data_IF_899839225965
#
_entry.id   IF_899839225965
#
_cell.length_a   1.000
_cell.length_b   1.000
_cell.length_c   1.000
_cell.angle_alpha   90.00
_cell.angle_beta   90.00
_cell.angle_gamma   90.00
#
_symmetry.space_group_name_H-M   'P 1'
#
loop_
_entity.id
_entity.type
_entity.pdbx_description
1 polymer ?
#
# COMPACT_ATOMS: atom_id res chain seq x y z
N UNK A 1 32.63 35.60 8.61
CA UNK A 1 31.87 36.48 9.05
C UNK A 1 31.65 35.59 10.43
N UNK A 2 32.12 35.92 11.24
CA UNK A 2 32.68 35.36 12.49
C UNK A 2 31.55 35.59 13.58
N UNK A 3 31.13 34.65 14.50
CA UNK A 3 29.94 35.32 15.32
C UNK A 3 30.64 34.49 16.72
N UNK A 4 31.02 35.66 17.75
CA UNK A 4 31.50 35.34 19.75
C UNK A 4 30.28 34.51 20.04
N UNK A 5 31.20 33.58 21.14
CA UNK A 5 30.33 32.72 22.03
C UNK A 5 30.47 33.95 23.11
N UNK A 6 28.92 34.30 23.69
CA UNK A 6 29.05 34.70 25.16
C UNK A 6 29.43 33.85 26.32
N UNK A 7 30.10 34.27 27.07
CA UNK A 7 30.40 33.46 28.43
C UNK A 7 29.53 34.04 29.92
N UNK A 8 28.76 32.79 30.27
CA UNK A 8 27.76 33.10 31.58
C UNK A 8 28.75 32.74 32.47
N UNK A 9 28.83 34.34 33.92
CA UNK A 9 29.51 33.73 35.03
C UNK A 9 29.01 32.85 36.04
N UNK A 10 29.79 32.36 36.76
CA UNK A 10 29.25 31.28 38.38
C UNK A 10 29.17 32.17 39.31
N UNK A 11 28.14 32.24 39.91
CA UNK A 11 27.39 33.10 41.39
C UNK A 11 26.68 32.82 42.27
N UNK A 12 27.31 31.86 43.38
CA UNK A 12 27.39 32.11 44.35
C UNK A 12 25.76 31.66 45.44
N UNK A 13 25.60 30.50 45.58
CA UNK A 13 24.17 29.93 46.69
C UNK A 13 24.53 30.93 48.30
N UNK A 14 23.36 31.43 48.54
CA UNK A 14 23.18 31.43 50.24
C UNK A 14 21.94 31.53 50.49
N UNK A 15 21.20 30.79 51.39
CA UNK A 15 20.33 30.85 52.37
C UNK A 15 19.05 31.92 52.61
N UNK A 16 17.93 31.98 53.05
CA UNK A 16 17.11 32.81 53.65
C UNK A 16 16.13 31.86 54.22
N UNK A 17 15.57 32.22 54.93
CA UNK A 17 15.09 31.06 56.21
C UNK A 17 13.48 30.29 56.23
N UNK A 18 13.52 29.19 56.66
CA UNK A 18 12.27 28.30 56.83
C UNK A 18 11.40 29.54 58.56
N UNK A 19 9.76 29.70 58.52
CA UNK A 19 9.48 30.32 59.56
C UNK A 19 8.25 28.64 59.76
N UNK A 20 8.87 28.39 61.16
CA UNK A 20 8.00 27.26 62.02
C UNK A 20 6.75 27.87 62.60
N UNK A 21 5.62 27.31 62.35
CA UNK A 21 4.66 27.50 63.31
C UNK A 21 3.75 26.61 62.73
N UNK A 22 3.23 25.56 63.66
CA UNK A 22 1.59 24.89 64.10
C UNK A 22 1.03 23.97 63.58
N UNK A 23 1.24 22.25 64.29
CA UNK A 23 0.07 21.44 63.93
C UNK A 23 -1.17 21.93 63.65
N UNK A 24 -1.82 20.94 63.09
CA UNK A 24 -2.34 19.81 63.72
C UNK A 24 -3.83 19.60 62.24
N UNK A 25 -4.24 18.08 61.85
CA UNK A 25 -5.37 18.04 61.60
C UNK A 25 -5.86 17.86 60.03
N UNK A 26 -5.53 16.46 59.70
CA UNK A 26 -7.11 16.66 58.34
C UNK A 26 -6.28 15.91 56.96
N UNK A 27 -6.73 14.62 57.00
CA UNK A 27 -6.91 13.19 55.64
C UNK A 27 -7.16 14.83 54.53
N UNK A 28 -6.55 14.61 53.64
CA UNK A 28 -6.92 14.00 51.88
C UNK A 28 -5.76 14.00 51.16
N UNK A 29 -6.37 12.83 50.34
CA UNK A 29 -5.46 12.57 49.08
C UNK A 29 -4.34 13.19 48.31
N UNK A 30 -3.29 12.55 47.96
CA UNK A 30 -2.45 12.81 46.90
C UNK A 30 -2.78 12.72 45.96
N UNK A 31 -3.29 12.97 44.63
CA UNK A 31 -3.35 12.86 43.30
C UNK A 31 -1.96 13.55 42.73
N UNK A 32 -0.93 12.99 42.45
CA UNK A 32 -0.01 13.77 41.75
C UNK A 32 -0.39 13.50 40.53
N UNK A 33 -0.37 14.78 39.39
CA UNK A 33 -0.84 14.66 38.20
C UNK A 33 0.16 13.98 37.08
N UNK A 34 -0.17 12.65 36.56
CA UNK A 34 0.50 11.84 35.68
C UNK A 34 0.69 13.31 34.43
N UNK A 35 1.87 12.95 34.26
CA UNK A 35 2.56 12.79 32.52
C UNK A 35 1.00 12.10 31.94
N UNK A 36 1.03 12.61 30.06
CA UNK A 36 0.88 11.48 29.36
C UNK A 36 1.48 10.39 29.34
N UNK A 37 0.48 8.97 29.78
CA UNK A 37 1.47 8.07 29.19
C UNK A 37 0.53 7.89 27.87
N UNK A 38 2.16 7.49 27.33
CA UNK A 38 1.94 7.51 25.45
C UNK A 38 1.18 6.01 25.29
N UNK A 39 -0.11 5.74 24.39
CA UNK A 39 -1.27 5.17 23.69
C UNK A 39 -0.35 3.34 24.04
N UNK A 40 -0.65 3.44 24.91
CA UNK A 40 -0.59 1.50 25.06
C UNK A 40 -1.99 0.72 24.67
N UNK A 41 -1.79 0.32 23.11
CA UNK A 41 -2.40 -0.07 22.48
C UNK A 41 -2.91 -1.47 22.85
N UNK A 42 -3.93 -2.38 23.53
CA UNK A 42 -4.39 -3.33 24.24
C UNK A 42 -3.80 -4.59 23.50
N UNK A 43 -2.82 -5.11 24.36
CA UNK A 43 -1.94 -6.67 23.77
C UNK A 43 -2.85 -7.33 23.36
N UNK A 44 -4.55 -7.94 23.51
CA UNK A 44 -5.30 -8.13 22.83
C UNK A 44 -5.65 -8.14 21.60
N UNK A 45 -5.96 -6.91 21.53
CA UNK A 45 -6.37 -6.83 19.60
C UNK A 45 -5.25 -7.04 18.54
N UNK A 46 -3.62 -6.67 19.11
CA UNK A 46 -2.53 -6.85 18.22
C UNK A 46 -2.39 -8.87 18.09
N UNK A 47 -2.83 -9.42 19.55
CA UNK A 47 -2.92 -10.75 19.11
C UNK A 47 -4.21 -11.59 18.61
N UNK A 48 -5.14 -11.15 18.36
CA UNK A 48 -6.23 -11.09 17.55
C UNK A 48 -6.05 -11.19 15.81
N UNK A 49 -5.25 -9.51 15.31
CA UNK A 49 -4.67 -9.35 14.53
C UNK A 49 -3.65 -10.66 13.64
N UNK A 50 -2.26 -11.02 15.03
CA UNK A 50 -1.85 -11.79 14.40
C UNK A 50 -2.13 -13.74 13.82
N UNK A 51 -3.33 -13.50 14.44
CA UNK A 51 -4.26 -15.20 13.93
C UNK A 51 -4.72 -15.15 12.84
N UNK A 52 -4.40 -13.89 12.19
CA UNK A 52 -5.00 -13.99 10.69
C UNK A 52 -4.55 -14.71 9.89
N UNK A 53 -5.34 -15.35 8.94
CA UNK A 53 -4.00 -16.55 8.04
C UNK A 53 -3.44 -15.94 7.22
N UNK A 54 -3.79 -14.27 6.64
CA UNK A 54 -2.47 -13.56 5.83
C UNK A 54 -1.36 -13.41 6.28
N UNK A 55 -1.66 -12.97 8.22
CA UNK A 55 -0.68 -12.38 8.93
C UNK A 55 0.43 -13.73 9.36
N UNK A 56 -0.41 -14.57 9.32
CA UNK A 56 0.80 -16.34 9.75
C UNK A 56 1.11 -16.70 8.10
N UNK A 57 0.54 -16.55 6.98
CA UNK A 57 1.13 -16.70 6.12
C UNK A 57 2.83 -15.70 5.79
N UNK A 58 2.50 -14.34 5.88
CA UNK A 58 3.45 -13.85 5.82
C UNK A 58 4.02 -13.45 7.02
N UNK A 59 4.02 -13.75 7.70
CA UNK A 59 4.62 -13.00 9.52
C UNK A 59 4.54 -12.35 9.39
N UNK A 60 3.90 -11.20 9.12
CA UNK A 60 3.62 -9.84 9.72
C UNK A 60 2.89 -9.46 10.82
N UNK A 61 2.25 -8.26 11.19
CA UNK A 61 1.73 -7.73 12.34
C UNK A 61 0.48 -7.88 12.03
N UNK A 62 -0.09 -7.33 10.92
CA UNK A 62 -1.18 -6.77 10.48
C UNK A 62 -1.58 -7.04 8.87
N UNK A 63 -3.07 -7.47 8.60
CA UNK A 63 -3.54 -8.08 7.32
C UNK A 63 -3.63 -6.73 5.98
N UNK A 64 -2.45 -5.74 6.36
CA UNK A 64 -2.63 -4.41 5.38
C UNK A 64 -1.26 -4.67 4.47
N UNK A 65 -1.47 -4.72 3.34
CA UNK A 65 -0.48 -4.80 1.98
C UNK A 65 -0.55 -3.22 1.69
N UNK A 66 1.25 -3.01 1.48
CA UNK A 66 1.20 -1.90 0.11
C UNK A 66 1.52 -2.77 -0.86
N UNK A 67 0.57 -2.04 -1.80
CA UNK A 67 1.07 -2.62 -3.62
C UNK A 67 2.12 -2.40 -4.32
N UNK A 68 2.79 -3.24 -4.85
CA UNK A 68 3.76 -3.66 -5.96
C UNK A 68 3.48 -2.13 -6.90
N UNK A 69 3.94 -0.69 -7.11
CA UNK A 69 3.48 -0.02 -8.09
C UNK A 69 4.72 0.12 -8.84
N UNK A 70 4.55 0.48 -9.40
CA UNK A 70 5.59 0.88 -10.41
C UNK A 70 6.41 2.48 -10.96
N UNK A 71 7.39 2.70 -10.31
CA UNK A 71 7.52 4.18 -10.27
C UNK A 71 7.44 5.09 -8.94
N UNK A 72 6.94 4.62 -7.77
CA UNK A 72 6.49 4.63 -6.68
C UNK A 72 6.80 3.47 -5.84
N UNK A 73 7.06 2.47 -5.26
CA UNK A 73 7.31 1.41 -4.67
C UNK A 73 8.80 1.26 -4.63
N UNK A 74 9.72 2.06 -4.43
CA UNK A 74 11.18 1.85 -4.00
C UNK A 74 11.14 0.98 -2.25
N UNK A 75 12.29 0.84 -2.44
CA UNK A 75 12.84 0.43 -0.98
C UNK A 75 12.45 0.44 0.28
N UNK A 76 12.47 2.03 0.06
CA UNK A 76 12.22 2.86 1.69
C UNK A 76 10.45 2.96 1.92
N UNK A 77 9.76 3.46 0.66
CA UNK A 77 8.15 2.72 1.00
C UNK A 77 8.07 1.59 1.38
N UNK A 78 8.83 0.22 0.91
CA UNK A 78 8.29 -1.22 1.22
C UNK A 78 9.10 -1.42 2.69
N UNK A 79 9.99 -0.76 3.00
CA UNK A 79 11.15 -1.17 4.65
C UNK A 79 10.18 -0.37 5.08
N UNK A 80 9.50 1.35 5.26
CA UNK A 80 8.38 1.78 5.81
C UNK A 80 7.35 1.18 6.36
N UNK A 81 6.48 0.40 5.60
CA UNK A 81 5.29 -0.45 5.46
C UNK A 81 5.62 -1.10 6.28
N UNK A 82 7.08 -1.95 5.97
CA UNK A 82 7.62 -3.57 6.98
C UNK A 82 7.99 -2.88 8.50
N UNK A 83 8.13 -2.05 8.56
CA UNK A 83 8.62 -1.74 9.73
C UNK A 83 7.33 -0.94 10.70
N UNK A 84 6.56 -0.80 10.07
CA UNK A 84 4.84 0.09 10.84
C UNK A 84 4.15 -1.48 10.98
N UNK A 85 4.58 -2.59 10.48
CA UNK A 85 3.68 -4.30 10.72
C UNK A 85 3.07 -4.30 9.68
N UNK A 86 2.96 -3.88 8.48
CA UNK A 86 2.31 -4.38 7.28
C UNK A 86 2.97 -5.56 6.32
N UNK A 87 2.72 -5.24 5.25
CA UNK A 87 3.72 -6.17 3.88
C UNK A 87 4.05 -4.96 3.40
N UNK A 88 5.58 -4.80 3.17
CA UNK A 88 6.00 -3.63 2.31
C UNK A 88 6.27 -4.23 0.94
N UNK A 89 6.14 -3.95 -0.71
CA UNK A 89 5.87 -4.25 -1.54
C UNK A 89 6.85 -3.84 -2.43
N UNK A 90 8.36 -3.85 -3.05
CA UNK A 90 9.28 -3.51 -3.99
C UNK A 90 8.21 -3.30 -5.31
N UNK A 91 8.29 -2.62 -6.16
CA UNK A 91 7.78 -3.12 -7.44
C UNK A 91 8.70 -2.60 -8.67
N UNK A 92 8.81 -3.99 -9.05
CA UNK A 92 10.06 -4.61 -9.88
C UNK A 92 9.83 -3.68 -11.16
N UNK A 93 8.69 -3.73 -11.75
CA UNK A 93 8.17 -3.46 -12.91
C UNK A 93 8.62 -2.20 -13.50
N UNK A 94 9.33 -1.38 -12.88
CA UNK A 94 10.07 0.05 -13.11
C UNK A 94 11.39 -0.10 -12.92
N UNK A 95 11.96 -1.65 -12.57
CA UNK A 95 13.64 -1.36 -12.10
C UNK A 95 13.98 -2.58 -13.29
N UNK A 96 15.05 -2.40 -13.80
CA UNK A 96 16.69 -2.75 -14.35
C UNK A 96 16.65 -3.79 -13.63
N UNK A 97 17.36 -5.26 -13.80
CA UNK A 97 17.90 -6.79 -12.77
C UNK A 97 18.90 -5.81 -11.66
N UNK A 98 20.04 -5.00 -12.61
CA UNK A 98 20.92 -4.69 -11.17
C UNK A 98 20.38 -3.18 -10.29
N UNK A 99 19.37 -2.43 -10.65
CA UNK A 99 18.43 -1.88 -9.84
C UNK A 99 17.09 -2.33 -8.96
N UNK A 100 16.92 -3.22 -9.23
CA UNK A 100 16.19 -4.56 -8.55
C UNK A 100 17.13 -4.67 -7.48
N UNK A 101 18.12 -5.08 -7.20
CA UNK A 101 19.13 -5.98 -7.15
C UNK A 101 19.23 -5.27 -5.49
N UNK A 102 19.39 -3.75 -6.16
CA UNK A 102 20.17 -2.87 -5.31
C UNK A 102 19.02 -2.04 -3.97
N UNK A 103 17.91 -2.20 -4.90
CA UNK A 103 16.58 -2.35 -3.91
C UNK A 103 16.33 -3.16 -2.49
N UNK A 104 16.46 -4.47 -3.43
CA UNK A 104 16.22 -5.61 -2.32
C UNK A 104 16.98 -5.17 -1.00
N UNK A 105 18.69 -5.44 -1.65
CA UNK A 105 19.60 -5.11 -0.29
C UNK A 105 19.33 -4.21 0.48
N UNK A 106 19.05 -2.67 0.12
CA UNK A 106 18.65 -1.80 0.90
C UNK A 106 17.36 -1.55 1.62
N UNK A 107 16.31 -2.77 1.09
CA UNK A 107 15.27 -3.46 1.75
C UNK A 107 15.91 -4.05 3.11
N UNK A 108 16.39 -5.06 2.54
CA UNK A 108 17.38 -5.62 3.84
C UNK A 108 17.91 -5.37 5.42
N UNK A 109 18.30 -4.48 4.33
CA UNK A 109 19.67 -3.33 5.39
C UNK A 109 18.37 -2.46 6.09
N UNK A 110 17.50 -1.91 6.09
CA UNK A 110 16.86 -1.14 6.42
C UNK A 110 15.32 -1.89 7.44
N UNK A 111 15.19 -2.65 7.08
CA UNK A 111 14.44 -3.34 7.87
C UNK A 111 14.64 -5.11 8.24
N UNK A 112 14.35 -5.49 9.76
CA UNK A 112 14.22 -7.02 10.12
C UNK A 112 13.05 -7.56 9.66
N UNK A 113 12.48 -7.17 9.24
CA UNK A 113 10.77 -7.44 9.45
C UNK A 113 10.09 -7.88 7.39
N UNK A 114 9.84 -8.95 7.40
CA UNK A 114 9.35 -9.46 6.07
C UNK A 114 8.77 -8.42 4.85
N UNK A 115 9.12 -8.34 3.42
CA UNK A 115 8.81 -7.88 2.40
C UNK A 115 8.59 -8.12 1.40
N UNK A 116 8.20 -8.26 0.42
CA UNK A 116 8.20 -8.76 -0.85
C UNK A 116 8.55 -8.02 -2.13
N UNK A 117 8.37 -8.87 -3.08
CA UNK A 117 8.56 -7.73 -4.47
C UNK A 117 7.89 -8.43 -5.56
N UNK A 118 6.99 -7.48 -5.92
CA UNK A 118 5.75 -7.67 -6.78
C UNK A 118 6.80 -7.68 -8.69
N UNK A 119 6.23 -8.65 -9.16
CA UNK A 119 6.75 -9.00 -10.53
C UNK A 119 5.77 -8.78 -11.78
N UNK A 120 5.54 -7.83 -12.72
CA UNK A 120 4.70 -7.92 -13.64
C UNK A 120 5.26 -9.05 -14.59
N UNK A 121 4.44 -10.03 -14.85
CA UNK A 121 4.61 -11.12 -15.89
C UNK A 121 5.09 -11.09 -17.09
N UNK A 122 4.88 -10.14 -17.74
CA UNK A 122 5.29 -8.86 -19.19
C UNK A 122 6.63 -8.60 -19.21
N UNK A 123 7.38 -8.29 -17.97
CA UNK A 123 8.61 -7.86 -18.25
C UNK A 123 9.35 -8.24 -18.98
N UNK A 124 10.47 -7.86 -19.29
CA UNK A 124 11.47 -8.04 -20.91
C UNK A 124 12.25 -8.77 -20.10
N UNK A 125 12.97 -8.86 -18.79
CA UNK A 125 14.13 -9.33 -18.33
C UNK A 125 13.53 -10.18 -17.55
N UNK A 126 12.26 -10.38 -17.19
CA UNK A 126 11.93 -11.71 -15.66
C UNK A 126 12.88 -12.74 -15.49
N UNK A 127 13.00 -13.31 -16.22
CA UNK A 127 14.41 -14.26 -16.38
C UNK A 127 15.32 -13.57 -14.83
N UNK A 128 16.06 -12.74 -15.48
CA UNK A 128 17.38 -11.69 -14.37
C UNK A 128 16.65 -11.43 -13.21
N UNK A 129 15.33 -10.96 -13.25
CA UNK A 129 14.43 -10.39 -11.81
C UNK A 129 13.82 -11.60 -10.81
N UNK A 130 13.58 -12.85 -11.83
CA UNK A 130 13.14 -14.24 -10.65
C UNK A 130 14.88 -14.61 -10.12
N UNK A 131 16.02 -14.37 -11.21
CA UNK A 131 16.96 -14.80 -10.40
C UNK A 131 17.80 -14.13 -9.47
N UNK A 132 17.41 -12.70 -9.22
CA UNK A 132 17.42 -12.07 -8.06
C UNK A 132 17.02 -12.20 -6.98
N UNK A 133 15.75 -12.47 -7.48
CA UNK A 133 14.47 -12.64 -6.37
C UNK A 133 15.15 -13.89 -5.22
N UNK A 134 15.40 -14.73 -6.11
CA UNK A 134 16.03 -16.48 -5.61
C UNK A 134 17.63 -15.86 -4.55
N UNK A 135 18.36 -15.83 -5.30
CA UNK A 135 19.87 -15.12 -4.97
C UNK A 135 19.76 -14.68 -3.81
N UNK A 136 18.65 -13.57 -3.89
CA UNK A 136 18.67 -12.26 -3.16
C UNK A 136 17.35 -13.40 -1.96
N UNK A 137 17.21 -14.16 -1.77
CA UNK A 137 16.26 -14.81 -0.70
C UNK A 137 15.42 -14.12 -0.45
N UNK A 138 14.35 -13.27 -1.31
CA UNK A 138 13.10 -12.82 -0.74
C UNK A 138 12.09 -13.54 -0.60
N UNK A 139 11.67 -13.13 0.40
CA UNK A 139 10.53 -14.35 1.19
C UNK A 139 9.22 -14.22 0.81
N UNK A 140 8.82 -13.20 0.08
CA UNK A 140 7.48 -13.17 -0.62
C UNK A 140 7.28 -12.37 -2.19
N UNK A 141 6.97 -13.50 -3.07
CA UNK A 141 6.97 -13.04 -4.14
C UNK A 141 5.56 -12.50 -4.60
N UNK A 142 5.44 -11.50 -5.77
CA UNK A 142 3.74 -10.97 -6.00
C UNK A 142 3.65 -11.29 -7.31
N UNK A 143 3.27 -11.87 -8.04
CA UNK A 143 3.35 -12.03 -9.93
C UNK A 143 1.76 -11.29 -9.91
N UNK A 144 1.62 -10.21 -10.96
CA UNK A 144 0.71 -9.78 -11.95
C UNK A 144 0.82 -9.85 -13.60
N UNK A 145 0.00 -9.92 -14.22
CA UNK A 145 -0.09 -9.30 -15.37
C UNK A 145 0.15 -10.97 -16.25
N UNK A 146 -0.07 -12.08 -15.85
CA UNK A 146 0.39 -12.91 -16.75
C UNK A 146 -0.03 -14.61 -16.63
N UNK A 147 0.48 -15.75 -16.69
CA UNK A 147 0.36 -16.95 -16.49
C UNK A 147 0.94 -17.58 -15.15
N UNK A 148 0.31 -17.63 -13.80
CA UNK A 148 1.00 -17.88 -12.54
C UNK A 148 1.57 -19.18 -12.83
N UNK A 149 1.10 -20.29 -13.61
CA UNK A 149 1.91 -21.84 -13.79
C UNK A 149 3.47 -21.43 -14.04
N UNK A 150 3.58 -20.02 -15.00
CA UNK A 150 5.00 -20.07 -15.46
C UNK A 150 6.32 -20.33 -14.62
N UNK A 151 5.79 -19.39 -13.07
CA UNK A 151 7.01 -19.21 -12.00
C UNK A 151 6.66 -19.87 -10.53
N UNK A 152 5.27 -20.31 -10.80
CA UNK A 152 4.90 -20.55 -9.39
C UNK A 152 5.81 -21.71 -8.45
N UNK A 153 6.14 -22.73 -9.51
CA UNK A 153 6.86 -23.76 -9.08
C UNK A 153 8.03 -23.81 -8.64
N UNK A 154 8.69 -23.06 -9.65
CA UNK A 154 10.45 -22.32 -9.86
C UNK A 154 10.38 -21.87 -8.45
N UNK A 155 9.62 -20.74 -7.76
CA UNK A 155 9.24 -19.94 -6.70
C UNK A 155 9.31 -20.90 -5.43
N UNK A 156 8.48 -21.90 -5.70
CA UNK A 156 7.83 -22.86 -4.42
C UNK A 156 9.21 -23.94 -4.14
N UNK A 157 9.75 -24.34 -5.07
CA UNK A 157 10.72 -25.01 -4.81
C UNK A 157 11.98 -24.07 -4.30
N UNK A 158 12.26 -23.33 -4.45
CA UNK A 158 13.54 -22.27 -3.68
C UNK A 158 12.69 -21.75 -2.32
N UNK A 159 11.73 -22.32 -1.63
CA UNK A 159 10.81 -21.71 -0.49
C UNK A 159 9.85 -20.45 -0.89
N UNK A 160 9.89 -19.59 -1.77
CA UNK A 160 9.44 -18.39 -1.49
C UNK A 160 8.13 -18.69 -1.92
N UNK A 161 7.20 -17.65 -0.76
CA UNK A 161 5.54 -17.56 -0.60
C UNK A 161 5.18 -16.97 -1.96
N UNK A 162 4.25 -17.70 -2.85
CA UNK A 162 3.65 -16.76 -4.28
C UNK A 162 2.57 -16.28 -3.66
N UNK A 163 2.14 -14.96 -4.07
CA UNK A 163 0.92 -14.62 -4.53
C UNK A 163 0.73 -13.88 -5.90
N UNK A 164 -0.57 -14.48 -6.05
CA UNK A 164 -1.00 -13.69 -7.50
C UNK A 164 -2.51 -13.11 -7.91
N UNK A 165 -1.57 -11.81 -8.47
CA UNK A 165 -2.78 -10.87 -9.06
C UNK A 165 -3.65 -10.84 -10.07
N UNK A 166 -5.27 -11.00 -9.41
CA UNK A 166 -6.16 -11.35 -10.57
C UNK A 166 -7.20 -10.84 -10.64
N UNK A 167 -7.75 -10.58 -11.49
CA UNK A 167 -9.20 -9.66 -11.96
C UNK A 167 -10.40 -10.44 -12.05
N UNK A 168 -10.47 -11.90 -12.08
CA UNK A 168 -11.84 -12.36 -11.77
C UNK A 168 -12.13 -13.89 -11.34
N UNK A 169 -13.10 -14.41 -10.74
CA UNK A 169 -12.64 -16.16 -10.53
C UNK A 169 -12.32 -17.14 -10.98
N UNK A 170 -12.25 -16.92 -12.37
CA UNK A 170 -11.63 -17.95 -13.37
C UNK A 170 -10.30 -17.88 -13.40
N UNK A 171 -9.81 -16.16 -13.14
CA UNK A 171 -7.57 -16.38 -13.01
C UNK A 171 -7.91 -17.02 -11.67
N UNK A 172 -8.82 -16.62 -10.66
CA UNK A 172 -8.60 -17.08 -9.25
C UNK A 172 -8.18 -18.84 -8.68
N UNK A 173 -9.03 -19.45 -9.67
CA UNK A 173 -9.21 -20.63 -9.38
C UNK A 173 -7.62 -21.30 -10.43
N UNK A 174 -7.78 -20.43 -11.42
CA UNK A 174 -6.26 -20.92 -12.51
C UNK A 174 -4.65 -20.75 -11.32
N UNK A 175 -4.90 -19.77 -10.86
CA UNK A 175 -3.47 -19.19 -9.45
C UNK A 175 -3.81 -20.04 -8.93
N UNK A 176 -4.78 -20.61 -8.10
CA UNK A 176 -4.51 -21.83 -6.69
C UNK A 176 -4.59 -23.13 -7.65
N UNK A 177 -4.71 -23.31 -8.74
CA UNK A 177 -4.48 -24.76 -9.81
C UNK A 177 -2.70 -24.81 -9.84
N UNK A 178 -2.29 -23.13 -9.95
CA UNK A 178 -0.98 -22.81 -10.02
C UNK A 178 -0.45 -23.51 -9.01
N UNK A 179 -0.57 -23.50 -7.88
CA UNK A 179 -0.09 -24.01 -6.45
C UNK A 179 0.17 -21.85 -5.95
N UNK A 180 -0.63 -21.23 -5.88
CA UNK A 180 -0.07 -19.94 -5.12
C UNK A 180 -0.31 -20.13 -3.93
N UNK A 181 0.00 -19.55 -2.91
CA UNK A 181 -0.05 -19.21 -1.16
C UNK A 181 -1.73 -18.56 -1.23
N UNK A 182 -1.61 -17.37 -1.90
CA UNK A 182 -2.47 -16.31 -2.11
C UNK A 182 -3.06 -15.50 -2.71
N UNK A 183 -4.01 -15.19 -2.70
CA UNK A 183 -4.77 -14.07 -4.44
C UNK A 183 -4.68 -12.80 -4.03
N UNK A 184 -4.70 -12.20 -4.72
CA UNK A 184 -4.89 -10.65 -4.68
C UNK A 184 -5.95 -10.65 -5.98
N UNK A 185 -7.51 -10.22 -5.23
CA UNK A 185 -8.60 -10.00 -6.21
C UNK A 185 -8.82 -8.37 -6.40
N UNK A 186 -8.37 -7.87 -7.50
CA UNK A 186 -8.17 -6.54 -7.56
C UNK A 186 -9.09 -5.79 -8.33
N UNK A 187 -9.82 -5.32 -7.91
CA UNK A 187 -11.57 -4.53 -8.50
C UNK A 187 -11.29 -3.54 -9.42
N UNK A 188 -12.10 -3.05 -10.05
CA UNK A 188 -12.11 -1.93 -11.46
C UNK A 188 -11.69 -0.37 -10.86
N UNK A 189 -12.15 -0.23 -9.21
CA UNK A 189 -11.55 0.94 -8.83
C UNK A 189 -10.31 1.22 -8.81
N UNK A 190 -9.33 0.20 -9.04
CA UNK A 190 -8.20 -0.02 -8.73
C UNK A 190 -6.97 1.30 -9.98
N UNK A 191 -6.05 1.50 -9.34
CA UNK A 191 -5.06 2.21 -10.61
C UNK A 191 -4.16 1.49 -11.45
N UNK A 192 -4.26 2.07 -12.07
CA UNK A 192 -3.09 1.17 -13.11
C UNK A 192 -3.75 0.04 -13.69
N UNK A 193 -3.55 -1.15 -14.61
CA UNK A 193 -3.95 -1.93 -15.24
C UNK A 193 -5.22 -2.59 -14.60
N UNK A 194 -6.18 -2.58 -15.43
CA UNK A 194 -7.33 -3.60 -14.48
C UNK A 194 -7.87 -4.29 -15.46
N UNK A 195 -8.71 -5.27 -14.97
CA UNK A 195 -9.12 -6.59 -15.45
C UNK A 195 -10.22 -5.81 -16.87
N UNK A 196 -10.66 -6.41 -17.29
CA UNK A 196 -10.91 -6.87 -19.31
C UNK A 196 -12.72 -6.44 -18.72
N UNK A 197 -12.72 -7.66 -17.41
CA UNK A 197 -14.67 -7.41 -17.00
C UNK A 197 -14.86 -6.49 -16.10
N UNK A 198 -14.32 -5.17 -15.59
CA UNK A 198 -14.92 -3.88 -14.91
C UNK A 198 -15.15 -4.63 -13.86
N UNK A 199 -15.11 -5.66 -12.81
CA UNK A 199 -16.38 -6.07 -11.36
C UNK A 199 -15.29 -5.20 -10.69
N UNK A 200 -16.23 -4.47 -9.84
CA UNK A 200 -15.78 -3.77 -8.65
C UNK A 200 -15.30 -5.16 -7.65
N UNK A 201 -14.92 -4.14 -6.65
CA UNK A 201 -14.31 -4.72 -5.47
C UNK A 201 -15.22 -5.81 -4.53
N UNK A 202 -16.74 -4.28 -3.96
CA UNK A 202 -17.45 -5.05 -3.69
C UNK A 202 -18.53 -6.58 -4.45
N UNK A 203 -18.11 -6.66 -5.65
CA UNK A 203 -18.76 -7.41 -6.54
C UNK A 203 -17.37 -8.83 -6.35
N UNK A 204 -16.66 -8.55 -6.65
CA UNK A 204 -15.06 -9.58 -7.13
C UNK A 204 -14.83 -10.07 -6.00
N UNK A 205 -14.64 -9.46 -4.39
CA UNK A 205 -14.35 -10.43 -3.59
C UNK A 205 -14.98 -11.14 -2.72
N UNK A 206 -16.59 -11.08 -2.79
CA UNK A 206 -16.93 -12.24 -2.40
C UNK A 206 -17.36 -13.52 -2.95
N UNK A 207 -17.76 -13.76 -4.39
CA UNK A 207 -17.56 -14.58 -5.75
C UNK A 207 -16.02 -14.82 -5.58
N UNK A 208 -14.69 -14.32 -5.60
CA UNK A 208 -13.62 -15.10 -5.74
C UNK A 208 -13.26 -15.27 -4.08
N UNK A 209 -13.87 -15.40 -3.22
CA UNK A 209 -13.84 -16.46 -1.74
C UNK A 209 -15.03 -17.40 -1.96
N UNK A 210 -16.01 -17.56 -2.13
CA UNK A 210 -16.45 -18.90 -2.42
C UNK A 210 -15.68 -19.59 -3.33
N UNK A 211 -15.36 -19.31 -4.47
CA UNK A 211 -14.53 -20.35 -5.24
C UNK A 211 -12.93 -20.66 -5.04
N UNK A 212 -12.32 -20.14 -3.38
CA UNK A 212 -11.22 -20.52 -3.24
C UNK A 212 -10.67 -21.04 -1.64
N UNK A 213 -10.12 -21.28 -1.22
CA UNK A 213 -9.68 -21.39 -0.09
C UNK A 213 -8.13 -20.79 0.50
N UNK A 214 -7.63 -20.79 -0.24
CA UNK A 214 -6.53 -20.19 0.31
C UNK A 214 -6.68 -18.43 0.58
N UNK A 215 -5.30 -18.24 1.56
CA UNK A 215 -5.57 -15.94 2.13
C UNK A 215 -6.02 -15.21 1.24
N UNK A 216 -7.39 -14.66 0.92
CA UNK A 216 -7.74 -13.38 -0.14
C UNK A 216 -7.03 -12.13 0.40
N UNK A 217 -7.00 -11.38 -0.39
CA UNK A 217 -6.22 -10.29 -0.48
C UNK A 217 -7.47 -9.14 -1.15
N UNK A 218 -7.73 -8.05 -1.05
CA UNK A 218 -8.95 -7.40 -1.87
C UNK A 218 -8.19 -6.04 -1.66
N UNK A 219 -8.16 -5.61 -3.18
CA UNK A 219 -7.29 -4.31 -3.63
C UNK A 219 -8.28 -3.85 -4.40
N UNK A 220 -8.01 -2.51 -4.83
CA UNK A 220 -9.00 -1.53 -4.99
C UNK A 220 -9.91 -0.90 -4.81
N UNK A 221 -9.97 0.69 -4.58
CA UNK A 221 -11.06 1.17 -3.56
C UNK A 221 -10.65 1.18 -2.25
N UNK A 222 -9.97 0.93 -1.73
CA UNK A 222 -9.66 1.39 -0.38
C UNK A 222 -8.03 2.19 -0.49
N UNK A 223 -8.64 3.10 1.01
CA UNK A 223 -7.71 4.13 1.14
C UNK A 223 -8.00 4.19 2.68
N UNK A 224 -8.69 3.48 3.49
CA UNK A 224 -9.08 4.15 4.59
C UNK A 224 -9.56 2.74 5.73
N UNK A 225 -9.86 2.91 6.86
CA UNK A 225 -10.19 1.91 7.70
C UNK A 225 -11.44 1.07 7.55
N UNK A 226 -12.63 2.03 7.39
CA UNK A 226 -13.68 1.36 7.03
C UNK A 226 -13.74 0.94 5.90
N UNK A 227 -13.50 1.01 4.37
CA UNK A 227 -12.94 0.77 3.49
C UNK A 227 -12.73 -1.15 3.47
N UNK A 228 -11.24 -1.09 4.96
CA UNK A 228 -10.79 -2.17 4.78
C UNK A 228 -11.82 -3.16 5.77
N UNK A 229 -12.22 -2.67 6.80
CA UNK A 229 -13.78 -3.37 6.90
C UNK A 229 -14.47 -3.94 6.07
N UNK A 230 -14.87 -3.32 5.52
CA UNK A 230 -15.79 -3.60 4.33
C UNK A 230 -15.29 -4.85 3.29
N UNK A 231 -14.30 -4.92 2.97
CA UNK A 231 -13.48 -5.65 2.67
C UNK A 231 -13.29 -6.97 3.03
N UNK A 232 -13.21 -7.08 4.24
CA UNK A 232 -12.81 -7.88 5.57
C UNK A 232 -14.11 -8.74 5.67
N UNK A 233 -15.65 -7.93 5.61
CA UNK A 233 -16.85 -8.77 5.81
C UNK A 233 -17.32 -9.17 4.53
N UNK A 234 -16.58 -8.48 2.85
CA UNK A 234 -16.75 -9.56 2.03
C UNK A 234 -16.24 -10.91 2.09
N UNK A 235 -15.34 -11.22 3.17
CA UNK A 235 -14.34 -12.41 3.15
C UNK A 235 -13.01 -12.36 2.72
N UNK A 236 -12.17 -10.94 2.45
CA UNK A 236 -10.93 -10.76 2.45
C UNK A 236 -10.16 -11.15 3.79
N UNK A 237 -8.94 -12.16 3.70
CA UNK A 237 -8.47 -12.08 5.08
C UNK A 237 -7.42 -10.94 5.34
N UNK A 238 -7.46 -9.85 4.06
CA UNK A 238 -6.95 -8.47 4.33
C UNK A 238 -7.28 -7.68 3.03
N UNK A 239 -5.77 -6.70 3.17
CA UNK A 239 -6.45 -5.62 2.19
C UNK A 239 -4.97 -5.08 1.69
N UNK A 240 -4.88 -4.78 0.44
CA UNK A 240 -3.80 -4.25 -0.61
C UNK A 240 -4.23 -2.90 -0.96
N UNK A 241 -3.23 -2.08 -0.42
CA UNK A 241 -3.43 0.13 -0.40
C UNK A 241 -2.70 0.23 -1.64
N UNK A 242 -2.73 0.73 -3.00
CA UNK A 242 -2.15 1.07 -3.85
C UNK A 242 -2.11 2.94 -3.63
N UNK A 243 -2.84 3.41 -4.01
CA UNK A 243 -3.07 5.03 -4.32
C UNK A 243 -3.06 5.62 -3.20
N UNK A 244 -3.07 5.27 -1.82
CA UNK A 244 -2.94 5.36 -0.63
C UNK A 244 -1.43 6.09 -0.13
N UNK A 245 -0.56 4.78 -0.48
CA UNK A 245 0.42 4.64 -0.53
C UNK A 245 1.34 5.98 -1.62
N UNK A 246 0.70 5.92 -2.42
CA UNK A 246 1.54 6.92 -3.27
C UNK A 246 1.27 8.31 -2.79
N UNK A 247 0.77 8.64 -1.82
CA UNK A 247 0.25 9.63 -1.38
C UNK A 247 1.48 9.54 0.21
N UNK A 248 2.20 8.66 -0.10
CA UNK A 248 3.56 8.80 1.02
C UNK A 248 4.77 9.63 0.48
N UNK A 249 5.24 9.57 1.96
CA UNK A 249 6.49 10.64 2.18
C UNK A 249 7.50 9.85 1.33
N UNK A 250 7.71 8.45 1.73
CA UNK A 250 8.82 7.29 1.18
C UNK A 250 8.82 6.80 -0.07
N UNK A 251 7.61 7.02 -0.38
CA UNK A 251 7.38 6.51 -2.33
C UNK A 251 7.97 7.67 -3.21
N UNK A 252 8.50 6.71 -4.03
CA UNK A 252 9.11 7.56 -5.17
C UNK A 252 8.46 7.80 -6.05
N UNK A 253 7.70 8.40 -5.81
CA UNK A 253 7.03 8.91 -6.92
C UNK A 253 7.24 10.46 -6.93
N UNK A 254 7.15 10.90 -8.12
CA UNK A 254 7.72 12.46 -8.33
C UNK A 254 6.41 13.28 -7.09
N UNK A 255 7.14 14.66 -6.41
CA UNK A 255 6.20 15.51 -5.55
C UNK A 255 4.92 15.84 -6.56
N UNK A 256 4.88 16.27 -7.63
CA UNK A 256 3.85 17.46 -8.36
C UNK A 256 2.81 15.73 -8.69
N UNK A 257 3.22 14.56 -8.90
CA UNK A 257 2.48 13.42 -9.42
C UNK A 257 1.64 13.66 -8.19
N UNK A 258 2.58 13.19 -6.72
CA UNK A 258 1.92 13.02 -5.29
C UNK A 258 0.69 14.20 -5.20
N UNK A 259 0.81 15.70 -5.48
CA UNK A 259 0.48 16.92 -5.32
C UNK A 259 -1.09 16.39 -6.14
N UNK A 260 -0.39 15.92 -7.24
CA UNK A 260 -1.52 15.82 -8.42
C UNK A 260 -3.02 14.88 -7.72
N UNK A 261 -2.50 13.77 -6.98
CA UNK A 261 -3.03 12.86 -6.35
C UNK A 261 -3.72 13.13 -5.53
N UNK A 262 -3.74 14.14 -4.39
CA UNK A 262 -4.36 14.36 -3.46
C UNK A 262 -5.43 15.45 -3.53
N UNK A 263 -5.25 15.82 -4.66
CA UNK A 263 -5.79 17.40 -5.32
C UNK A 263 -6.76 16.40 -6.47
N UNK A 264 -7.18 15.86 -7.05
CA UNK A 264 -8.13 15.21 -7.20
C UNK A 264 -9.29 14.79 -6.63
N UNK A 265 -10.67 15.16 -7.31
CA UNK A 265 -11.97 14.73 -7.28
C UNK A 265 -12.48 13.35 -7.18
N UNK A 266 -13.62 13.36 -6.98
CA UNK A 266 -14.65 12.07 -7.28
C UNK A 266 -14.54 12.45 -8.90
N UNK A 267 -14.75 11.50 -9.73
CA UNK A 267 -14.65 11.10 -11.20
C UNK A 267 -13.74 11.79 -12.27
N UNK A 268 -12.55 12.26 -11.48
CA UNK A 268 -11.42 12.73 -12.30
C UNK A 268 -10.47 11.40 -12.41
N UNK A 269 -10.81 10.05 -12.11
CA UNK A 269 -9.93 8.44 -12.71
C UNK A 269 -11.00 8.23 -14.08
N UNK A 270 -10.72 7.46 -14.65
CA UNK A 270 -11.22 6.77 -15.79
C UNK A 270 -10.61 5.67 -16.17
N UNK A 271 -11.33 4.52 -16.52
CA UNK A 271 -10.47 3.13 -17.13
C UNK A 271 -10.44 3.65 -18.66
N UNK A 272 -9.79 3.36 -19.59
CA UNK A 272 -9.32 3.57 -20.69
C UNK A 272 -8.49 2.88 -21.76
N UNK A 273 -8.22 2.93 -22.77
CA UNK A 273 -6.64 1.98 -23.51
C UNK A 273 -7.63 0.94 -23.66
N UNK A 274 -8.85 0.06 -23.36
CA UNK A 274 -9.26 -1.12 -23.47
C UNK A 274 -8.78 -1.95 -24.28
N UNK A 275 -9.08 -1.55 -25.16
CA UNK A 275 -8.20 -1.97 -26.62
C UNK A 275 -6.75 -2.37 -26.86
N UNK A 276 -6.10 -1.74 -25.93
CA UNK A 276 -4.65 -1.99 -25.98
C UNK A 276 -4.84 -2.86 -24.72
N UNK A 277 -4.51 -2.25 -23.12
CA UNK A 277 -4.65 -2.77 -21.99
C UNK A 277 -5.39 -1.79 -20.98
N UNK A 278 -6.66 -2.48 -20.25
CA UNK A 278 -7.13 -1.80 -19.72
C UNK A 278 -6.43 -1.14 -18.74
N UNK A 279 -6.45 0.68 -18.38
CA UNK A 279 -5.54 1.05 -17.69
C UNK A 279 -6.18 2.40 -17.10
N UNK A 280 -6.30 2.80 -15.51
CA UNK A 280 -6.93 3.95 -14.35
C UNK A 280 -6.02 5.05 -14.47
N UNK A 281 -6.39 5.77 -14.91
CA UNK A 281 -5.55 6.76 -14.64
C UNK A 281 -6.09 8.26 -14.38
N UNK A 282 -5.94 9.47 -14.16
CA UNK A 282 -6.26 10.68 -14.09
C UNK A 282 -6.14 11.59 -15.11
N UNK A 283 -8.02 12.22 -15.87
CA UNK A 283 -8.25 13.04 -16.51
C UNK A 283 -7.07 14.09 -16.76
N UNK A 284 -6.08 13.97 -17.49
CA UNK A 284 -4.77 15.20 -17.70
C UNK A 284 -5.43 15.15 -19.54
N UNK A 285 -4.33 16.19 -20.46
CA UNK A 285 -3.98 16.92 -21.59
C UNK A 285 -3.98 15.51 -22.11
N UNK A 286 -2.84 14.11 -21.88
CA UNK A 286 -2.82 13.02 -22.51
C UNK A 286 -3.96 12.34 -23.12
N UNK A 287 -5.17 12.19 -21.68
CA UNK A 287 -6.10 11.59 -21.63
C UNK A 287 -7.26 12.19 -22.63
N UNK A 288 -7.44 13.58 -22.77
CA UNK A 288 -7.90 14.26 -23.70
C UNK A 288 -7.12 13.66 -25.48
N UNK A 289 -5.89 13.45 -25.39
CA UNK A 289 -5.29 13.00 -27.18
C UNK A 289 -6.02 11.66 -27.07
N UNK A 290 -6.07 10.84 -26.24
CA UNK A 290 -6.83 9.53 -26.36
C UNK A 290 -8.48 9.46 -26.39
N UNK A 291 -9.28 10.29 -26.14
CA UNK A 291 -10.34 10.94 -25.85
C UNK A 291 -10.78 11.31 -27.77
N UNK A 292 -9.96 11.85 -28.40
CA UNK A 292 -9.48 12.77 -30.08
C UNK A 292 -9.44 11.68 -30.58
N UNK A 293 -8.69 10.55 -30.26
CA UNK A 293 -8.03 9.59 -30.99
C UNK A 293 -9.24 8.55 -31.51
N UNK A 294 -10.30 8.50 -29.70
CA UNK A 294 -11.46 7.89 -29.85
C UNK A 294 -12.53 8.34 -30.72
N UNK A 295 -12.95 9.52 -30.86
CA UNK A 295 -13.36 10.25 -31.34
C UNK A 295 -13.32 10.28 -33.12
N UNK A 296 -12.11 9.56 -33.35
CA UNK A 296 -12.04 9.64 -34.86
C UNK A 296 -11.68 8.21 -35.16
N UNK A 297 -12.31 7.29 -34.61
CA UNK A 297 -12.61 5.80 -34.55
C UNK A 297 -11.32 5.36 -34.90
N UNK A 298 -9.81 5.85 -34.30
CA UNK A 298 -8.56 5.60 -34.40
C UNK A 298 -8.05 3.91 -33.77
N UNK A 299 -7.91 3.13 -35.31
CA UNK A 299 -7.38 2.18 -34.72
C UNK A 299 -6.32 1.88 -33.55
N UNK A 300 -6.10 0.01 -33.30
CA UNK A 300 -5.02 0.13 -32.44
C UNK A 300 -4.31 0.57 -32.69
N UNK A 301 -3.27 0.34 -33.93
CA UNK A 301 -2.09 0.97 -34.01
C UNK A 301 -2.03 2.55 -33.53
N UNK A 302 -2.89 3.06 -34.42
CA UNK A 302 -2.83 4.67 -34.11
C UNK A 302 -3.13 5.05 -32.19
N UNK A 303 -3.86 4.36 -31.80
CA UNK A 303 -3.58 4.21 -30.46
C UNK A 303 -2.63 3.71 -29.53
N UNK A 304 -1.73 2.64 -30.27
CA UNK A 304 -0.12 2.50 -29.78
C UNK A 304 0.80 3.93 -30.33
N UNK A 305 0.62 4.40 -31.33
CA UNK A 305 1.13 5.80 -31.54
C UNK A 305 0.79 7.14 -30.78
N UNK A 306 -0.23 6.93 -30.12
CA UNK A 306 -0.97 8.18 -29.06
C UNK A 306 0.10 7.72 -28.05
N UNK A 307 -0.35 6.38 -27.40
CA UNK A 307 0.52 5.78 -26.18
C UNK A 307 1.81 5.86 -25.92
N UNK A 308 2.60 6.19 -27.26
CA UNK A 308 3.81 5.89 -27.56
C UNK A 308 4.71 5.17 -26.27
N UNK A 309 5.50 5.69 -25.83
CA UNK A 309 6.69 4.48 -24.74
C UNK A 309 7.07 5.25 -23.41
N UNK A 310 6.97 4.39 -22.59
CA UNK A 310 7.33 5.65 -21.19
C UNK A 310 6.40 6.39 -20.26
N UNK A 311 5.47 6.60 -20.41
CA UNK A 311 4.33 7.47 -20.36
C UNK A 311 3.91 7.87 -19.13
N UNK A 312 3.99 6.32 -18.51
CA UNK A 312 3.63 6.09 -17.16
C UNK A 312 5.17 6.77 -16.06
N UNK A 313 6.14 6.53 -16.32
CA UNK A 313 7.43 6.96 -15.67
C UNK A 313 7.53 8.00 -16.26
N UNK A 314 7.39 9.60 -17.34
CA UNK A 314 6.96 10.25 -17.85
C UNK A 314 5.94 11.20 -16.25
N UNK A 315 5.06 10.53 -16.13
CA UNK A 315 4.10 11.15 -15.35
C UNK A 315 3.91 10.76 -14.02
N UNK A 316 4.61 9.57 -13.56
CA UNK A 316 4.45 9.32 -12.25
C UNK A 316 5.90 10.10 -11.52
N UNK A 317 7.42 9.06 -12.40
CA UNK A 317 8.22 9.61 -12.35
C UNK A 317 9.28 11.01 -12.30
N UNK A 318 8.70 11.33 -13.25
CA UNK A 318 10.29 12.54 -14.04
C UNK A 318 8.79 13.66 -13.63
N UNK A 319 7.37 13.53 -13.34
CA UNK A 319 6.35 14.55 -12.80
C UNK A 319 5.36 15.56 -13.92
N UNK A 320 5.90 14.88 -14.78
CA UNK A 320 4.98 15.80 -16.37
C UNK A 320 3.42 15.46 -16.34
N UNK A 321 2.69 15.94 -15.60
CA UNK A 321 1.35 15.74 -15.23
C UNK A 321 0.68 16.23 -16.72
N UNK A 322 1.05 16.27 -17.67
CA UNK A 322 0.39 16.87 -18.74
C UNK A 322 0.67 15.63 -20.32
N UNK A 323 2.03 15.13 -20.11
CA UNK A 323 1.94 14.31 -21.50
C UNK A 323 2.09 12.85 -20.69
N UNK A 324 2.16 12.48 -19.23
CA UNK A 324 2.31 11.06 -18.45
C UNK A 324 1.12 10.40 -18.42
N UNK A 325 1.28 9.61 -18.61
CA UNK A 325 0.58 8.42 -17.79
C UNK A 325 -0.06 8.41 -16.40
N UNK A 326 -0.87 8.69 -15.84
CA UNK A 326 -0.88 9.62 -14.38
C UNK A 326 -2.09 8.12 -14.00
N UNK A 327 -1.29 7.58 -13.50
CA UNK A 327 -1.77 5.82 -12.94
C UNK A 327 -2.20 6.31 -11.67
N UNK A 328 -3.62 6.35 -11.18
CA UNK A 328 -4.21 6.09 -9.73
C UNK A 328 -5.99 5.39 -9.89
N UNK A 329 -5.84 5.36 -8.38
CA UNK A 329 -7.42 4.44 -8.19
C UNK A 329 -8.40 5.62 -7.81
N UNK A 330 -9.76 5.51 -8.50
CA UNK A 330 -10.88 6.26 -7.55
C UNK A 330 -10.64 6.62 -6.21
N UNK A 331 -10.19 5.86 -5.45
CA UNK A 331 -10.11 6.38 -4.09
C UNK A 331 -8.77 7.72 -3.63
N UNK A 332 -8.48 8.05 -5.03
CA UNK A 332 -7.63 9.29 -4.81
C UNK A 332 -8.89 10.25 -4.48
N UNK A 333 -10.04 10.27 -5.19
CA UNK A 333 -11.09 10.99 -4.99
C UNK A 333 -11.35 11.56 -3.32
N UNK A 334 -10.62 10.21 -2.50
CA UNK A 334 -10.79 10.93 -0.78
C UNK A 334 -9.70 10.96 0.12
N UNK A 335 -8.64 11.28 -0.98
CA UNK A 335 -7.40 11.46 -0.13
C UNK A 335 -6.76 12.72 -0.49
N UNK A 336 -6.38 13.33 0.88
CA UNK A 336 -6.20 14.84 1.14
C UNK A 336 -4.59 14.82 1.25
N UNK A 337 -3.74 14.29 1.89
CA UNK A 337 -2.61 14.92 2.29
C UNK A 337 -1.78 13.54 2.30
N UNK A 338 -0.52 14.23 2.14
CA UNK A 338 0.70 13.25 2.02
C UNK A 338 1.18 13.36 3.11
N UNK A 339 1.79 11.81 3.71
CA UNK A 339 1.85 11.56 5.32
C UNK A 339 3.18 10.41 5.12
N UNK A 340 3.90 10.42 6.02
CA UNK A 340 4.93 9.19 6.43
C UNK A 340 4.08 7.76 6.68
N UNK A 341 4.38 6.94 5.75
CA UNK A 341 3.85 5.44 5.02
C UNK A 341 3.32 4.96 7.01
N UNK A 342 4.54 4.88 7.64
CA UNK A 342 4.12 4.65 8.88
C UNK A 342 2.35 5.24 9.70
N UNK A 343 2.70 6.60 9.32
CA UNK A 343 0.87 7.12 9.75
C UNK A 343 -0.06 6.81 9.13
N UNK A 344 0.58 6.86 7.56
CA UNK A 344 -0.96 5.84 6.91
C UNK A 344 -1.54 4.37 7.65
N UNK A 345 -0.58 3.95 7.80
CA UNK A 345 -0.74 1.85 8.47
C UNK A 345 -1.72 2.32 9.59
N UNK A 346 -0.83 3.39 10.67
CA UNK A 346 -1.62 3.55 12.10
C UNK A 346 -2.91 3.79 12.07
N UNK A 347 -3.31 4.78 10.93
CA UNK A 347 -4.61 5.81 11.15
C UNK A 347 -5.67 4.62 10.01
N UNK A 348 -5.17 4.19 9.18
CA UNK A 348 -5.65 2.94 8.46
C UNK A 348 -6.33 1.59 9.43
N UNK A 349 -5.42 1.32 10.41
CA UNK A 349 -5.93 0.30 11.22
C UNK A 349 -6.38 0.87 12.31
N UNK A 350 -6.04 1.57 13.01
CA UNK A 350 -7.54 2.68 14.22
C UNK A 350 -8.74 3.00 13.42
N UNK A 351 -8.90 3.32 13.00
CA UNK A 351 -10.01 3.60 12.09
C UNK A 351 -10.61 2.47 11.59
N UNK A 352 -10.17 1.10 11.15
CA UNK A 352 -10.73 -0.24 10.93
C UNK A 352 -10.97 -0.81 12.13
N UNK A 353 -10.36 -0.68 13.54
CA UNK A 353 -10.86 -0.79 14.75
C UNK A 353 -11.89 -0.20 15.30
N UNK A 354 -11.87 0.69 15.14
CA UNK A 354 -12.79 1.64 15.56
C UNK A 354 -14.32 1.50 14.97
N UNK A 355 -13.99 1.40 13.61
CA UNK A 355 -15.07 0.97 12.84
C UNK A 355 -15.51 -0.38 13.10
N UNK A 356 -14.97 -1.58 13.45
CA UNK A 356 -15.18 -2.76 13.73
C UNK A 356 -16.04 -2.25 15.12
N UNK A 357 -15.58 -2.26 15.69
CA UNK A 357 -15.89 -1.77 17.22
C UNK A 357 -17.75 -0.82 16.78
N UNK A 358 -18.07 0.14 15.99
CA UNK A 358 -19.15 0.55 15.78
C UNK A 358 -19.80 -0.53 15.45
N UNK A 359 -19.46 -1.06 14.47
CA UNK A 359 -20.52 -2.44 13.95
C UNK A 359 -21.09 -3.15 15.05
N UNK A 360 -20.43 -3.35 15.62
CA UNK A 360 -20.68 -4.11 16.76
C UNK A 360 -21.23 -4.04 17.72
N UNK A 361 -21.11 -2.74 17.92
CA UNK A 361 -21.93 -1.98 19.18
C UNK A 361 -23.16 -1.46 18.94
N UNK A 362 -23.55 -0.82 17.69
CA UNK A 362 -24.68 -0.02 17.33
C UNK A 362 -25.57 -0.63 17.16
N UNK A 363 -27.15 -0.15 17.58
CA UNK A 363 -28.29 -0.93 17.99
C UNK A 363 -29.24 -1.25 16.35
N UNK A 364 -29.15 -0.73 15.87
CA UNK A 364 -29.95 -0.73 14.21
C UNK A 364 -29.00 -2.41 13.53
N UNK A 365 -27.60 -2.79 13.78
CA UNK A 365 -27.47 -4.21 13.67
C UNK A 365 -27.51 -4.85 14.78
N UNK A 366 -28.49 -4.84 16.11
CA UNK A 366 -28.67 -5.74 16.93
C UNK A 366 -29.98 -6.49 16.91
N UNK A 367 -29.99 -7.35 15.68
CA UNK A 367 -31.33 -8.15 15.55
C UNK A 367 -32.38 -8.71 16.61
#
# INVERSE_FOLDING_TARGET
MDIPRQVLPTGKLNQIPVPSTWNRGGWISTTCAGRPTADREPLISRAVERSNPLCRLFKVDLPLVQAGMIWCSGWRLASAVSNAGGLGIIGSGSMYPEVLREHVRKCKAATDKPFAVNVPMLYPDIDEHMATIIEEEVPIVFTSAGNPSTWTRMLKDHGRTVVHVVSSVKFARKAVDAGVDAVVAEGFEAGGHNGREETTTLVLVPMVREAIDVPLIAAGGIGTGRAMLAAMVLGADGVQLGSRFVCSEESSAHPAFKQRVVAAGEGETVLTLKELAPVRLIRNPFFQQVQEAYARCATTEQLKEVLGRARAKRGMFEGDLDEGELEIGQVSGQLRDILPAATIVRQVMDEYRSARKELLDAPRFHA
#
